data_IF_242202838899
#
_entry.id   IF_242202838899
#
_cell.length_a   1.000
_cell.length_b   1.000
_cell.length_c   1.000
_cell.angle_alpha   90.00
_cell.angle_beta   90.00
_cell.angle_gamma   90.00
#
_symmetry.space_group_name_H-M   'P 1'
#
loop_
_entity.id
_entity.type
_entity.pdbx_description
1 polymer ?
#
# COMPACT_ATOMS: atom_id res chain seq x y z
N UNK A 1 4.26 -15.31 -16.38
CA UNK A 1 3.81 -14.69 -15.54
C UNK A 1 4.16 -15.01 -14.46
N UNK A 2 4.92 -14.95 -13.75
CA UNK A 2 5.53 -15.18 -11.80
C UNK A 2 4.72 -14.28 -11.30
N UNK A 3 3.73 -14.49 -10.38
CA UNK A 3 2.98 -13.50 -9.84
C UNK A 3 2.69 -14.15 -8.02
N UNK A 4 3.25 -13.12 -7.44
CA UNK A 4 3.06 -13.47 -6.06
C UNK A 4 1.98 -13.20 -5.73
N UNK A 5 1.77 -13.12 -4.41
CA UNK A 5 0.83 -12.58 -3.76
C UNK A 5 0.87 -11.19 -3.26
N UNK A 6 -0.49 -10.40 -3.25
CA UNK A 6 -0.50 -8.89 -2.85
C UNK A 6 -0.28 -8.61 -1.30
N UNK A 7 0.78 -7.48 -0.91
CA UNK A 7 0.88 -7.15 0.12
C UNK A 7 0.10 -7.00 1.01
N UNK A 8 -0.08 -6.62 2.47
CA UNK A 8 -1.08 -6.16 2.92
C UNK A 8 -1.19 -4.48 2.38
N UNK A 9 -2.31 -4.36 3.00
CA UNK A 9 -2.86 -2.84 2.59
C UNK A 9 -1.84 -1.90 3.35
N UNK A 10 -1.56 -0.62 2.79
CA UNK A 10 -0.39 0.54 3.08
C UNK A 10 -1.33 1.10 3.90
N UNK A 11 -2.64 1.64 4.34
CA UNK A 11 -3.13 1.76 5.04
C UNK A 11 -4.78 0.55 5.82
N UNK A 12 -4.99 0.99 7.13
CA UNK A 12 -6.28 0.12 7.24
C UNK A 12 -7.89 0.69 6.68
N UNK A 13 -7.56 1.99 6.71
CA UNK A 13 -8.70 2.69 5.89
C UNK A 13 -7.98 4.13 5.22
N UNK A 14 -8.95 4.54 4.43
CA UNK A 14 -8.76 6.02 3.88
C UNK A 14 -8.04 6.39 2.37
N UNK A 15 -8.19 4.46 1.99
CA UNK A 15 -8.09 4.45 0.87
C UNK A 15 -5.88 4.45 0.62
N UNK A 16 -5.75 3.09 1.05
CA UNK A 16 -4.61 2.53 0.73
C UNK A 16 -4.19 1.85 -0.74
N UNK A 17 -2.91 1.51 -0.94
CA UNK A 17 -2.47 0.64 -1.80
C UNK A 17 -1.78 -0.54 -1.46
N UNK A 18 -2.19 -1.75 -2.02
CA UNK A 18 -1.21 -3.19 -2.14
C UNK A 18 -0.57 -3.15 -3.44
N UNK A 19 0.43 -3.77 -3.07
CA UNK A 19 1.64 -4.35 -4.03
C UNK A 19 2.10 -6.12 -4.14
N UNK A 20 2.24 -6.33 -5.16
CA UNK A 20 2.85 -7.54 -5.99
C UNK A 20 3.69 -7.60 -6.43
N UNK A 21 4.78 -8.32 -6.86
CA UNK A 21 5.32 -8.88 -8.15
C UNK A 21 4.88 -9.69 -8.99
N UNK A 22 5.12 -8.75 -9.96
CA UNK A 22 4.68 -9.41 -11.43
C UNK A 22 5.95 -9.78 -12.32
N UNK A 23 6.69 -10.92 -12.82
CA UNK A 23 7.47 -11.35 -13.07
C UNK A 23 7.61 -11.84 -14.60
N UNK A 24 8.42 -11.63 -15.32
CA UNK A 24 8.14 -12.76 -17.12
C UNK A 24 9.58 -13.95 -16.75
N UNK A 25 8.77 -15.24 -17.02
CA UNK A 25 10.01 -15.97 -16.61
C UNK A 25 10.31 -17.17 -17.63
N UNK A 26 11.16 -17.48 -18.02
CA UNK A 26 11.47 -18.44 -19.00
C UNK A 26 11.92 -19.60 -18.35
N UNK A 27 11.07 -20.93 -18.14
CA UNK A 27 11.71 -22.51 -17.89
C UNK A 27 13.05 -23.11 -19.12
N UNK A 28 14.53 -22.92 -17.98
CA UNK A 28 15.50 -23.42 -18.59
C UNK A 28 15.55 -24.48 -18.94
N UNK A 29 15.07 -25.57 -17.68
CA UNK A 29 15.31 -27.19 -17.63
C UNK A 29 14.30 -27.31 -16.63
N UNK A 30 13.76 -28.74 -16.67
CA UNK A 30 12.67 -29.38 -15.38
C UNK A 30 12.94 -28.95 -13.92
N UNK A 31 12.85 -28.03 -13.12
CA UNK A 31 13.56 -27.97 -11.91
C UNK A 31 12.81 -26.95 -11.21
N UNK A 32 12.88 -26.50 -9.98
CA UNK A 32 12.36 -25.01 -9.35
C UNK A 32 13.67 -24.28 -9.47
N UNK A 33 14.80 -24.32 -10.07
CA UNK A 33 15.78 -23.60 -9.87
C UNK A 33 16.39 -23.55 -11.39
N UNK A 34 15.65 -23.56 -12.24
CA UNK A 34 15.77 -23.62 -13.53
C UNK A 34 14.85 -22.57 -14.47
N UNK A 35 14.33 -21.53 -13.58
CA UNK A 35 13.26 -20.51 -14.27
C UNK A 35 14.86 -19.41 -14.50
N UNK A 36 14.74 -18.59 -15.34
CA UNK A 36 15.28 -17.34 -15.58
C UNK A 36 14.06 -16.18 -15.51
N UNK A 37 14.39 -14.43 -14.78
CA UNK A 37 13.27 -13.93 -15.00
C UNK A 37 13.98 -12.68 -16.16
N UNK A 38 12.96 -12.46 -17.13
CA UNK A 38 13.41 -11.73 -18.67
C UNK A 38 12.31 -10.81 -18.90
N UNK A 39 12.25 -10.13 -20.36
CA UNK A 39 12.14 -9.04 -20.11
C UNK A 39 10.71 -9.31 -20.08
N UNK A 40 9.68 -8.44 -19.84
CA UNK A 40 8.02 -8.47 -19.65
C UNK A 40 7.64 -8.27 -21.03
N UNK A 41 8.60 -7.89 -22.17
CA UNK A 41 8.39 -8.11 -24.17
C UNK A 41 8.30 -9.55 -24.00
N UNK A 42 9.35 -10.38 -23.26
CA UNK A 42 9.01 -11.83 -23.71
C UNK A 42 8.06 -12.76 -23.46
N UNK A 43 7.10 -12.16 -22.70
CA UNK A 43 5.47 -12.72 -22.58
C UNK A 43 4.61 -12.44 -23.48
N UNK A 44 4.18 -13.32 -23.88
CA UNK A 44 3.02 -13.04 -25.30
C UNK A 44 1.52 -12.58 -23.89
N UNK A 45 1.20 -12.33 -23.43
CA UNK A 45 0.18 -11.45 -23.21
C UNK A 45 0.91 -10.02 -22.06
N UNK A 46 0.01 -8.95 -21.94
CA UNK A 46 0.58 -7.90 -21.06
C UNK A 46 0.67 -8.41 -19.86
N UNK A 47 1.65 -7.54 -18.81
CA UNK A 47 1.86 -7.94 -17.56
C UNK A 47 0.18 -7.81 -16.38
N UNK A 48 -0.08 -8.78 -15.69
CA UNK A 48 -0.69 -7.98 -14.35
C UNK A 48 -1.05 -7.53 -13.95
N UNK A 49 -2.05 -6.65 -13.12
CA UNK A 49 -1.78 -5.58 -12.41
C UNK A 49 -0.64 -5.80 -11.19
N UNK A 50 0.31 -5.18 -11.22
CA UNK A 50 1.28 -5.16 -9.68
C UNK A 50 0.97 -4.17 -8.61
N UNK A 51 0.03 -3.39 -8.37
CA UNK A 51 -0.65 -2.29 -7.87
C UNK A 51 -2.12 -2.36 -8.09
N UNK A 52 -3.03 -2.40 -6.64
CA UNK A 52 -3.92 -2.16 -6.84
C UNK A 52 -4.69 -1.38 -5.61
N UNK A 53 -6.00 -0.24 -5.30
CA UNK A 53 -6.31 0.18 -4.06
C UNK A 53 -6.85 -0.96 -3.52
N UNK A 54 -6.77 -0.46 -2.29
CA UNK A 54 -7.76 -1.30 -0.91
C UNK A 54 -7.92 -0.42 0.41
N UNK A 55 -8.87 -1.31 1.18
CA UNK A 55 -9.45 -0.14 2.23
C UNK A 55 -9.83 1.16 1.91
N UNK A 56 -10.81 1.59 0.75
CA UNK A 56 -11.00 2.78 0.31
C UNK A 56 -12.31 3.39 1.43
N UNK A 57 -12.59 2.21 2.49
CA UNK A 57 -13.61 3.09 3.61
C UNK A 57 -13.16 4.01 4.12
N UNK A 58 -14.31 5.02 4.91
CA UNK A 58 -13.48 5.97 5.80
C UNK A 58 -13.17 5.96 6.83
N UNK A 59 -11.85 6.18 7.52
CA UNK A 59 -11.15 6.60 8.60
C UNK A 59 -11.91 6.31 9.84
N UNK A 60 -12.05 6.07 11.10
CA UNK A 60 -12.80 6.46 12.10
C UNK A 60 -12.01 7.55 12.92
N UNK A 61 -13.31 9.19 13.14
CA UNK A 61 -12.29 10.14 13.51
C UNK A 61 -12.16 9.91 14.57
N UNK A 62 -10.80 11.00 14.74
CA UNK A 62 -9.99 11.10 16.40
C UNK A 62 -9.86 12.38 16.94
N UNK A 63 -10.09 12.54 17.87
CA UNK A 63 -10.78 13.61 18.77
C UNK A 63 -8.90 14.19 19.03
N UNK A 64 -8.47 15.41 19.00
CA UNK A 64 -7.53 16.09 19.80
C UNK A 64 -7.10 17.07 20.64
N UNK A 65 -7.39 16.50 21.99
CA UNK A 65 -7.49 17.29 22.82
C UNK A 65 -5.84 18.04 22.64
N UNK A 66 -5.84 19.31 22.93
CA UNK A 66 -4.93 20.40 23.12
C UNK A 66 -4.71 20.75 24.21
N UNK A 67 -3.42 21.55 24.82
CA UNK A 67 -3.66 22.31 25.82
C UNK A 67 -4.78 23.31 26.30
N UNK A 68 -5.23 23.25 27.55
CA UNK A 68 -6.53 24.49 27.59
C UNK A 68 -5.51 25.80 27.92
N UNK A 69 -5.81 26.81 27.38
CA UNK A 69 -5.03 28.32 27.19
C UNK A 69 -5.29 28.27 28.95
N UNK A 70 -4.26 29.56 28.83
CA UNK A 70 -4.03 29.94 30.52
C UNK A 70 -5.45 31.05 30.36
N UNK A 71 -5.82 30.99 31.97
CA UNK A 71 -7.20 31.57 32.23
C UNK A 71 -6.83 33.30 32.19
N UNK A 72 -7.30 34.15 30.84
CA UNK A 72 -7.31 35.60 31.56
C UNK A 72 -8.32 36.14 32.72
N UNK A 73 -7.19 36.47 33.85
CA UNK A 73 -7.81 36.80 34.95
C UNK A 73 -7.94 38.72 34.36
N UNK A 74 -9.28 39.07 34.47
CA UNK A 74 -9.57 40.25 34.23
C UNK A 74 -10.19 40.91 35.48
N UNK A 75 -10.18 40.70 36.34
CA UNK A 75 -10.75 41.32 37.73
C UNK A 75 -10.09 42.95 37.69
N UNK A 76 -10.83 43.81 38.23
CA UNK A 76 -10.81 45.36 37.92
C UNK A 76 -9.94 45.97 38.90
N UNK A 77 -9.63 46.79 38.76
CA UNK A 77 -9.85 48.43 39.93
C UNK A 77 -9.44 49.59 38.59
N UNK A 78 -9.87 50.46 38.25
CA UNK A 78 -10.95 51.36 39.16
C UNK A 78 -10.29 52.54 40.53
#
# INVERSE_FOLDING_TARGET
>A
WNISDFSPCSKPCGGGEMTRKVQCIHEVLRGPASTLVVSNDNCPQPPPLEKQFCNVFECPSRWKVEPWSKVREHWKEY
#
